data_IF_304133591516
#
_entry.id   IF_304133591516
#
_cell.length_a   1.000
_cell.length_b   1.000
_cell.length_c   1.000
_cell.angle_alpha   90.00
_cell.angle_beta   90.00
_cell.angle_gamma   90.00
#
_symmetry.space_group_name_H-M   'P 1'
#
loop_
_entity.id
_entity.type
_entity.pdbx_description
1 polymer ?
#
# COMPACT_ATOMS: atom_id res chain seq x y z
N UNK A 1 7.32 4.77 14.01
CA UNK A 1 8.38 5.24 13.22
C UNK A 1 9.44 4.20 13.44
N UNK A 2 9.79 3.54 14.30
CA UNK A 2 11.16 2.66 14.49
C UNK A 2 11.14 1.36 13.79
N UNK A 3 10.27 0.33 13.33
CA UNK A 3 10.31 -1.06 12.98
C UNK A 3 10.77 -1.03 11.25
N UNK A 4 10.25 0.14 10.92
CA UNK A 4 9.90 0.00 9.19
C UNK A 4 11.93 0.75 8.73
N UNK A 5 12.35 1.14 9.69
CA UNK A 5 13.80 1.86 9.49
C UNK A 5 14.55 0.39 9.52
N UNK A 6 14.53 -0.12 10.39
CA UNK A 6 15.54 -1.57 10.71
C UNK A 6 15.76 -2.58 9.54
N UNK A 7 14.25 -2.77 8.81
CA UNK A 7 13.96 -3.62 7.72
C UNK A 7 14.40 -2.51 6.17
N UNK A 8 14.52 -1.64 6.36
CA UNK A 8 15.15 -0.62 5.25
C UNK A 8 16.58 -0.41 5.15
N UNK A 9 17.23 -0.38 6.38
CA UNK A 9 18.64 -0.70 6.34
C UNK A 9 19.05 -2.10 5.94
N UNK A 10 18.24 -3.09 6.13
CA UNK A 10 18.90 -4.46 6.25
C UNK A 10 18.58 -4.79 4.30
N UNK A 11 17.88 -4.31 4.07
CA UNK A 11 17.34 -4.11 2.83
C UNK A 11 18.64 -3.75 1.66
N UNK A 12 18.84 -2.40 2.13
CA UNK A 12 19.89 -1.52 1.37
C UNK A 12 21.13 -2.41 1.59
N UNK A 13 21.94 -2.88 2.73
CA UNK A 13 22.91 -3.67 3.02
C UNK A 13 22.97 -4.76 2.03
N UNK A 14 22.19 -5.73 1.97
CA UNK A 14 21.67 -6.62 1.46
C UNK A 14 22.11 -6.35 -0.45
N UNK A 15 21.42 -5.38 -0.45
CA UNK A 15 21.21 -5.26 -1.95
C UNK A 15 22.55 -4.63 -2.52
N UNK A 16 23.34 -3.69 -1.76
CA UNK A 16 24.56 -2.91 -2.16
C UNK A 16 25.88 -3.27 -1.55
N UNK A 17 25.92 -4.21 -0.19
CA UNK A 17 26.96 -4.97 0.05
C UNK A 17 26.94 -6.38 0.15
N UNK A 18 26.01 -7.18 -0.10
CA UNK A 18 26.06 -8.05 0.19
C UNK A 18 26.05 -8.82 -1.66
N UNK A 19 24.66 -7.97 -2.67
CA UNK A 19 24.01 -8.52 -3.73
C UNK A 19 23.71 -10.26 -4.48
N UNK A 20 23.29 -10.41 -3.20
CA UNK A 20 22.69 -12.08 -3.03
C UNK A 20 21.19 -11.50 -3.87
N UNK A 21 20.86 -12.99 -4.66
CA UNK A 21 19.14 -13.12 -4.66
C UNK A 21 18.78 -12.94 -3.28
N UNK A 22 17.52 -12.08 -3.33
CA UNK A 22 16.81 -11.55 -1.72
C UNK A 22 15.28 -11.60 -1.90
N UNK A 23 14.33 -12.39 -1.71
CA UNK A 23 12.94 -12.11 -1.32
C UNK A 23 12.45 -11.41 -0.20
N UNK A 24 11.92 -10.35 -0.24
CA UNK A 24 11.66 -9.34 1.22
C UNK A 24 10.07 -9.23 1.58
N UNK A 25 9.97 -10.59 1.93
CA UNK A 25 7.90 -10.24 2.27
C UNK A 25 7.53 -9.08 3.37
N UNK A 26 6.99 -8.02 2.78
CA UNK A 26 6.76 -7.16 4.15
C UNK A 26 5.36 -6.59 4.09
N UNK A 27 4.95 -6.25 5.23
CA UNK A 27 3.41 -5.22 5.38
C UNK A 27 3.91 -3.45 5.20
N UNK A 28 4.91 -3.45 5.17
CA UNK A 28 5.24 -1.56 5.30
C UNK A 28 5.77 -0.86 3.79
N UNK A 29 5.18 -0.12 3.48
CA UNK A 29 4.59 0.26 2.56
C UNK A 29 5.52 1.11 2.40
N UNK A 30 6.48 1.97 3.32
CA UNK A 30 7.63 3.24 3.15
C UNK A 30 8.86 2.23 2.90
N UNK A 31 9.21 0.58 2.97
CA UNK A 31 9.99 0.11 1.93
C UNK A 31 10.28 -0.07 0.56
N UNK A 32 8.71 0.62 -0.39
CA UNK A 32 8.62 0.01 -1.29
C UNK A 32 9.30 1.29 -2.03
N UNK A 33 9.53 2.60 -1.29
CA UNK A 33 10.38 3.68 -1.91
C UNK A 33 12.06 3.40 -1.93
N UNK A 34 12.10 2.04 -1.65
CA UNK A 34 13.63 1.94 -1.11
C UNK A 34 14.75 1.83 -2.65
N UNK A 35 13.51 1.16 -3.15
CA UNK A 35 13.41 0.70 -5.09
C UNK A 35 14.25 1.90 -6.12
N UNK A 36 13.52 3.04 -5.80
CA UNK A 36 14.12 4.32 -6.20
C UNK A 36 15.95 4.37 -6.09
N UNK A 37 16.39 3.93 -4.46
CA UNK A 37 17.49 4.24 -4.15
C UNK A 37 18.59 2.98 -4.82
N UNK A 38 18.16 2.26 -4.87
CA UNK A 38 18.74 0.31 -5.31
C UNK A 38 18.05 0.05 -6.49
N UNK A 39 18.76 0.19 -7.27
CA UNK A 39 17.79 -0.13 -8.86
C UNK A 39 17.87 -1.74 -9.24
N UNK A 40 18.63 -2.43 -8.18
CA UNK A 40 18.90 -3.66 -8.64
C UNK A 40 17.60 -4.40 -7.56
N UNK A 41 16.85 -3.06 -6.96
CA UNK A 41 15.36 -4.15 -5.93
C UNK A 41 14.41 -3.99 -7.49
N UNK A 42 13.05 -4.91 -7.00
CA UNK A 42 11.88 -4.71 -7.82
C UNK A 42 10.79 -4.84 -6.89
N UNK A 43 9.49 -3.92 -6.55
CA UNK A 43 8.71 -4.01 -5.82
C UNK A 43 7.57 -5.07 -6.69
N UNK A 44 6.98 -6.31 -5.62
CA UNK A 44 6.17 -7.33 -6.45
C UNK A 44 5.10 -7.59 -5.04
N UNK A 45 3.97 -7.62 -5.86
CA UNK A 45 2.98 -7.80 -4.96
C UNK A 45 1.60 -9.22 -5.47
N UNK A 46 1.52 -9.92 -4.13
CA UNK A 46 0.51 -10.65 -5.06
C UNK A 46 -1.01 -9.89 -4.80
N UNK A 47 -1.88 -10.29 -6.72
CA UNK A 47 -2.96 -9.95 -7.15
C UNK A 47 -3.86 -10.43 -6.20
N UNK A 48 -4.86 -9.79 -6.06
CA UNK A 48 -6.21 -10.26 -5.47
C UNK A 48 -7.34 -9.43 -6.30
N UNK A 49 -8.49 -9.71 -6.19
CA UNK A 49 -9.76 -9.38 -7.23
C UNK A 49 -11.40 -9.41 -5.93
N UNK A 50 -11.13 -8.25 -6.22
CA UNK A 50 -13.09 -7.94 -5.42
C UNK A 50 -14.16 -8.40 -6.14
N UNK A 51 -15.34 -9.15 -6.21
CA UNK A 51 -16.11 -9.06 -7.42
C UNK A 51 -16.99 -8.25 -6.65
N UNK A 52 -18.62 -7.60 -7.69
CA UNK A 52 -19.62 -7.06 -7.36
C UNK A 52 -20.34 -7.45 -6.09
N UNK A 53 -20.16 -8.25 -5.96
CA UNK A 53 -20.64 -9.15 -4.65
C UNK A 53 -19.75 -8.67 -3.17
N UNK A 54 -18.72 -7.75 -3.41
CA UNK A 54 -17.68 -7.69 -2.54
C UNK A 54 -16.59 -8.66 -1.89
N UNK A 55 -16.90 -9.45 -2.58
CA UNK A 55 -16.24 -11.12 -2.25
C UNK A 55 -14.26 -10.52 -2.54
N UNK A 56 -13.22 -11.17 -1.84
CA UNK A 56 -12.12 -11.34 -1.86
C UNK A 56 -11.97 -12.62 -2.47
N UNK A 57 -11.05 -12.68 -3.97
CA UNK A 57 -10.51 -13.85 -4.45
C UNK A 57 -8.86 -13.80 -4.73
N UNK A 58 -8.28 -14.19 -3.42
CA UNK A 58 -6.51 -14.61 -3.76
C UNK A 58 -6.51 -15.13 -5.18
N UNK A 59 -6.05 -14.49 -5.75
CA UNK A 59 -5.27 -15.30 -7.66
C UNK A 59 -4.02 -15.92 -6.79
N UNK A 60 -3.01 -15.27 -6.31
CA UNK A 60 -2.41 -16.30 -5.66
C UNK A 60 -0.33 -15.99 -6.67
N UNK A 61 -1.22 -14.75 -7.69
CA UNK A 61 -0.24 -14.43 -8.96
C UNK A 61 0.68 -13.47 -8.55
N UNK A 62 1.95 -13.52 -8.81
CA UNK A 62 2.91 -12.38 -8.06
C UNK A 62 3.39 -11.45 -9.50
N UNK A 63 2.97 -10.28 -9.38
CA UNK A 63 3.06 -9.28 -10.35
C UNK A 63 3.61 -7.86 -9.72
N UNK A 64 4.36 -7.33 -10.48
CA UNK A 64 4.56 -6.06 -10.44
C UNK A 64 4.24 -4.95 -10.10
N UNK A 65 4.92 -4.16 -9.24
CA UNK A 65 4.33 -2.87 -8.70
C UNK A 65 4.04 -3.21 -7.09
N UNK A 66 3.84 -2.24 -6.38
CA UNK A 66 2.92 -2.16 -4.89
C UNK A 66 1.23 -2.44 -4.88
N UNK A 67 1.47 -3.39 -3.67
CA UNK A 67 -0.04 -3.67 -3.06
C UNK A 67 -0.76 -1.99 -3.24
N UNK A 68 -2.02 -1.84 -4.02
CA UNK A 68 -2.85 -0.38 -3.86
C UNK A 68 -3.63 -0.61 -2.50
N UNK A 69 -3.98 -1.74 -1.76
CA UNK A 69 -4.97 -1.72 -0.98
C UNK A 69 -4.59 -2.78 -0.09
N UNK A 70 -5.61 -2.22 1.35
CA UNK A 70 -5.64 -3.92 1.96
C UNK A 70 -6.69 -4.27 2.20
N UNK A 71 -6.62 -5.44 2.11
CA UNK A 71 -7.54 -6.08 2.38
C UNK A 71 -8.39 -6.80 3.26
N UNK A 72 -7.94 -6.48 4.18
CA UNK A 72 -8.38 -6.90 5.71
C UNK A 72 -9.73 -6.98 6.26
N UNK A 73 -10.54 -6.14 5.66
CA UNK A 73 -11.83 -5.95 6.47
C UNK A 73 -12.34 -7.34 5.33
N UNK A 74 -12.00 -7.37 4.30
CA UNK A 74 -12.31 -8.17 3.28
C UNK A 74 -12.37 -10.00 3.93
N UNK A 75 -11.03 -9.65 4.11
CA UNK A 75 -10.48 -11.07 4.64
C UNK A 75 -11.54 -11.32 5.68
N UNK A 76 -12.08 -10.46 6.70
CA UNK A 76 -12.60 -11.00 8.07
C UNK A 76 -14.03 -11.66 7.59
N UNK A 77 -14.15 -11.29 6.67
CA UNK A 77 -15.77 -11.65 5.96
C UNK A 77 -15.33 -13.38 5.68
N UNK A 78 -14.66 -13.14 4.78
CA UNK A 78 -14.05 -14.82 4.27
C UNK A 78 -13.86 -15.81 5.52
N UNK A 79 -12.78 -15.38 6.85
CA UNK A 79 -13.01 -15.92 7.91
C UNK A 79 -13.85 -16.38 8.63
N UNK A 80 -14.81 -15.36 8.31
CA UNK A 80 -16.95 -15.72 8.78
C UNK A 80 -16.31 -15.42 10.47
N UNK A 81 -15.81 -14.86 10.40
CA UNK A 81 -15.75 -13.24 11.67
C UNK A 81 -17.04 -12.23 12.83
N UNK A 82 -17.15 -12.40 13.54
CA UNK A 82 -18.86 -12.14 13.81
C UNK A 82 -19.62 -11.04 13.14
N UNK A 83 -20.51 -11.10 12.34
CA UNK A 83 -21.34 -9.88 11.81
C UNK A 83 -20.62 -8.77 12.24
N UNK A 84 -21.01 -8.65 13.81
CA UNK A 84 -20.98 -6.87 14.00
C UNK A 84 -19.87 -6.30 14.34
N UNK A 85 -18.36 -6.94 14.09
CA UNK A 85 -17.59 -7.16 14.65
C UNK A 85 -16.62 -6.48 12.73
N UNK A 86 -17.19 -7.29 11.82
CA UNK A 86 -17.05 -6.69 10.48
C UNK A 86 -17.84 -5.62 10.19
N UNK A 87 -19.31 -5.55 10.70
CA UNK A 87 -19.93 -4.28 10.38
C UNK A 87 -19.09 -2.88 10.80
N UNK A 88 -18.29 -3.01 12.27
CA UNK A 88 -17.57 -1.58 12.65
C UNK A 88 -16.54 -1.78 12.23
N UNK A 89 -15.58 -2.93 11.54
CA UNK A 89 -14.37 -2.87 10.77
C UNK A 89 -15.00 -1.81 9.75
N UNK A 90 -15.88 -1.66 8.96
CA UNK A 90 -16.51 -1.28 7.53
C UNK A 90 -16.99 -0.04 7.97
N UNK A 91 -17.19 0.62 9.07
CA UNK A 91 -17.82 1.70 9.62
C UNK A 91 -16.05 2.58 9.42
N UNK A 92 -15.19 1.70 10.51
CA UNK A 92 -14.18 2.46 10.98
C UNK A 92 -13.32 2.83 9.14
N UNK A 93 -12.87 2.31 8.49
CA UNK A 93 -12.63 1.97 7.12
C UNK A 93 -13.52 3.11 6.38
N UNK A 94 -14.51 3.48 6.47
CA UNK A 94 -14.93 4.50 5.87
C UNK A 94 -14.79 5.99 6.03
N UNK A 95 -14.94 5.43 7.66
CA UNK A 95 -14.43 7.22 8.22
C UNK A 95 -13.00 7.37 7.89
N UNK A 96 -11.79 6.79 7.89
CA UNK A 96 -10.54 6.75 7.56
C UNK A 96 -10.82 7.27 6.59
N UNK A 97 -11.18 6.38 5.03
CA UNK A 97 -11.30 6.84 3.79
C UNK A 97 -11.95 8.41 3.53
N UNK A 98 -12.88 8.61 4.39
CA UNK A 98 -13.13 9.78 3.97
C UNK A 98 -12.31 11.16 4.76
N UNK A 99 -12.13 11.11 5.98
CA UNK A 99 -10.94 11.72 6.24
C UNK A 99 -9.91 11.83 5.45
N UNK A 100 -9.03 10.99 5.16
CA UNK A 100 -8.13 11.16 3.85
C UNK A 100 -8.99 11.59 2.61
N UNK A 101 -9.54 11.27 1.73
CA UNK A 101 -10.52 12.13 0.51
C UNK A 101 -10.55 13.63 1.40
N UNK A 102 -10.86 14.39 2.25
CA UNK A 102 -11.20 15.60 2.94
C UNK A 102 -9.80 16.41 2.97
N UNK A 103 -8.76 15.52 3.69
CA UNK A 103 -7.26 15.87 4.05
C UNK A 103 -6.91 16.25 2.52
N UNK A 104 -7.18 16.09 1.32
CA UNK A 104 -6.90 15.52 0.16
C UNK A 104 -7.36 16.99 -0.53
N UNK A 105 -8.94 17.28 -0.28
CA UNK A 105 -9.58 18.69 -0.95
C UNK A 105 -9.30 19.50 -0.47
N UNK A 106 -8.68 19.26 1.35
CA UNK A 106 -8.45 20.75 1.64
C UNK A 106 -6.77 21.24 1.23
N UNK A 107 -5.66 20.18 0.91
CA UNK A 107 -4.80 20.45 0.37
C UNK A 107 -4.42 20.72 -1.55
N UNK A 108 -5.84 20.47 -1.93
CA UNK A 108 -5.74 20.96 -3.34
C UNK A 108 -6.29 22.24 -3.19
N UNK A 109 -7.04 22.97 -2.50
CA UNK A 109 -8.04 24.07 -1.86
C UNK A 109 -6.81 25.32 -1.73
N UNK A 110 -5.76 24.41 -1.23
CA UNK A 110 -4.27 25.59 -0.47
C UNK A 110 -3.67 25.82 -1.08
N UNK A 111 -3.81 24.87 -2.27
CA UNK A 111 -2.51 24.71 -3.59
C UNK A 111 -2.29 26.21 -4.19
N UNK A 112 -1.13 26.37 -4.82
CA UNK A 112 -1.32 27.13 -5.67
C UNK A 112 -0.92 26.84 -7.08
N UNK A 113 -1.21 27.06 -8.23
CA UNK A 113 -0.81 26.66 -9.57
C UNK A 113 0.52 25.76 -9.82
N UNK A 114 1.19 26.25 -8.77
CA UNK A 114 2.80 25.38 -8.96
C UNK A 114 2.58 23.67 -8.46
N UNK A 115 1.73 24.20 -7.81
CA UNK A 115 1.68 23.20 -6.54
C UNK A 115 0.48 22.03 -6.79
N UNK A 116 -0.76 22.63 -7.90
CA UNK A 116 -1.34 21.53 -8.49
C UNK A 116 -0.49 21.07 -9.40
N UNK A 117 0.28 21.51 -10.30
CA UNK A 117 0.96 20.46 -10.85
C UNK A 117 2.08 19.73 -10.90
N UNK A 118 2.56 20.06 -9.49
CA UNK A 118 2.93 18.83 -8.35
C UNK A 118 2.51 17.12 -8.16
N UNK A 119 0.84 17.99 -7.62
CA UNK A 119 0.11 17.01 -7.32
C UNK A 119 -0.63 15.90 -8.78
N UNK A 120 -0.74 16.77 -9.61
CA UNK A 120 -0.96 16.16 -10.84
C UNK A 120 0.13 15.36 -11.85
N UNK A 121 1.43 15.70 -11.25
CA UNK A 121 2.49 14.83 -11.96
C UNK A 121 2.81 13.71 -11.18
N UNK A 122 2.71 14.05 -9.88
CA UNK A 122 2.63 12.75 -8.58
C UNK A 122 1.58 11.60 -8.92
N UNK A 123 0.47 11.74 -9.22
CA UNK A 123 -0.52 10.74 -9.72
C UNK A 123 -0.31 10.24 -11.15
N UNK A 124 0.72 10.32 -11.97
CA UNK A 124 0.72 10.17 -13.37
C UNK A 124 1.66 9.29 -13.31
N UNK A 125 2.13 8.87 -12.38
CA UNK A 125 3.32 7.66 -13.02
C UNK A 125 3.32 6.50 -11.61
N UNK A 126 2.08 5.66 -12.18
CA UNK A 126 1.95 4.33 -11.77
C UNK A 126 1.63 3.27 -13.25
#
# INVERSE_FOLDING_TARGET
MENGDQSAAVCRDLAKRVGCFCLFATHFHELTALVTDCPTMRNVHTEAIIDDQRELTLLYRVVDGVADKSFGVHIAGLVRFPPHVIQTAWTRLSQLERTDEQRLIERLKAADENDLRRILLATGDQ
#
